data_IF_872871908858
#
_entry.id   IF_872871908858
#
_cell.length_a   1.000
_cell.length_b   1.000
_cell.length_c   1.000
_cell.angle_alpha   90.00
_cell.angle_beta   90.00
_cell.angle_gamma   90.00
#
_symmetry.space_group_name_H-M   'P 1'
#
loop_
_entity.id
_entity.type
_entity.pdbx_description
1 polymer ?
#
# COMPACT_ATOMS: atom_id res chain seq x y z
N UNK A 1 8.67 -5.31 12.91
CA UNK A 1 7.73 -6.14 11.97
C UNK A 1 7.37 -5.90 11.32
N UNK A 2 8.02 -4.97 9.93
CA UNK A 2 7.39 -5.13 9.02
C UNK A 2 6.75 -5.31 7.81
N UNK A 3 6.01 -5.21 6.96
CA UNK A 3 5.42 -5.42 5.59
C UNK A 3 5.87 -6.11 4.75
N UNK A 4 7.46 -6.22 4.43
CA UNK A 4 8.16 -7.26 3.94
C UNK A 4 8.58 -8.26 4.41
N UNK A 5 9.18 -8.41 5.98
CA UNK A 5 9.30 -9.14 6.71
C UNK A 5 7.34 -10.43 7.06
N UNK A 6 6.40 -9.82 6.91
CA UNK A 6 5.20 -10.08 6.28
C UNK A 6 5.27 -10.98 5.56
N UNK A 7 5.04 -10.88 4.20
CA UNK A 7 5.11 -10.73 3.22
C UNK A 7 6.40 -12.58 2.57
N UNK A 8 7.52 -12.03 3.08
CA UNK A 8 8.14 -12.92 3.75
C UNK A 8 8.00 -14.76 3.72
N UNK A 9 7.61 -14.30 5.58
CA UNK A 9 6.96 -15.36 6.24
C UNK A 9 6.08 -15.83 5.45
N UNK A 10 4.14 -15.25 4.43
CA UNK A 10 3.55 -15.74 4.13
C UNK A 10 4.22 -16.76 2.72
N UNK A 11 5.22 -15.78 1.80
CA UNK A 11 6.06 -16.96 1.26
C UNK A 11 6.71 -18.28 1.45
N UNK A 12 7.02 -18.12 2.88
CA UNK A 12 7.60 -19.50 3.58
C UNK A 12 6.67 -20.74 3.69
N UNK A 13 5.59 -19.97 3.88
CA UNK A 13 4.22 -21.30 4.17
C UNK A 13 3.78 -22.50 3.28
N UNK A 14 3.75 -23.52 4.04
CA UNK A 14 3.48 -24.47 2.90
C UNK A 14 2.40 -24.39 1.87
N UNK A 15 2.26 -25.01 0.80
CA UNK A 15 1.04 -24.72 -0.13
C UNK A 15 -0.17 -24.37 -0.06
N UNK A 16 -0.85 -25.42 1.05
CA UNK A 16 -1.98 -25.97 2.09
C UNK A 16 -2.17 -24.27 2.74
N UNK A 17 -1.24 -24.19 3.19
CA UNK A 17 -1.66 -22.87 4.49
C UNK A 17 -1.54 -21.31 3.59
N UNK A 18 -1.14 -21.20 2.16
CA UNK A 18 -0.83 -20.18 1.06
C UNK A 18 -2.30 -20.21 0.51
N UNK A 19 -3.05 -21.62 0.03
CA UNK A 19 -4.47 -21.27 -0.34
C UNK A 19 -5.51 -21.16 0.06
N UNK A 20 -4.91 -21.70 1.68
CA UNK A 20 -5.82 -20.88 2.72
C UNK A 20 -5.93 -19.19 2.82
N UNK A 21 -4.91 -18.93 3.08
CA UNK A 21 -4.72 -17.60 2.73
C UNK A 21 -5.41 -16.90 1.59
N UNK A 22 -5.21 -17.51 0.14
CA UNK A 22 -5.41 -16.45 -0.93
C UNK A 22 -7.09 -17.07 -1.06
N UNK A 23 -7.01 -17.94 -0.21
CA UNK A 23 -8.94 -18.35 -0.32
C UNK A 23 -9.29 -17.32 0.55
N UNK A 24 -9.17 -17.26 2.17
CA UNK A 24 -9.27 -15.83 2.46
C UNK A 24 -9.55 -14.78 1.96
N UNK A 25 -8.68 -14.46 1.09
CA UNK A 25 -8.70 -12.67 0.20
C UNK A 25 -10.01 -12.59 -0.48
N UNK A 26 -10.16 -13.86 -1.32
CA UNK A 26 -11.20 -14.11 -2.40
C UNK A 26 -11.94 -14.18 -2.27
N UNK A 27 -12.46 -14.79 -0.78
CA UNK A 27 -14.10 -15.18 -0.16
C UNK A 27 -14.74 -13.49 0.62
N UNK A 28 -13.70 -13.02 0.84
CA UNK A 28 -13.92 -11.70 2.23
C UNK A 28 -13.73 -10.70 1.45
N UNK A 29 -13.96 -10.37 -0.37
CA UNK A 29 -13.70 -9.41 -1.02
C UNK A 29 -12.38 -8.16 -0.50
N UNK A 30 -12.32 -6.94 -1.68
CA UNK A 30 -11.32 -5.68 -0.77
C UNK A 30 -11.86 -5.27 0.28
N UNK A 31 -13.19 -5.68 0.84
CA UNK A 31 -14.10 -4.94 1.79
C UNK A 31 -13.20 -4.49 3.07
N UNK A 32 -12.21 -5.39 3.58
CA UNK A 32 -11.93 -5.30 4.91
C UNK A 32 -10.75 -4.29 4.51
N UNK A 33 -9.97 -3.72 3.28
CA UNK A 33 -8.98 -2.74 2.78
C UNK A 33 -9.66 -1.39 3.22
N UNK A 34 -9.58 -0.71 4.20
CA UNK A 34 -9.97 0.94 4.12
C UNK A 34 -9.46 1.16 2.51
N UNK A 35 -10.96 2.39 2.68
CA UNK A 35 -10.61 2.92 1.29
C UNK A 35 -9.71 4.18 0.93
N UNK A 36 -9.34 4.37 2.34
CA UNK A 36 -8.38 5.23 2.50
C UNK A 36 -7.02 5.19 2.00
N UNK A 37 -6.83 3.91 2.19
CA UNK A 37 -5.70 2.72 1.36
C UNK A 37 -5.37 2.56 0.08
N UNK A 38 -6.71 2.17 -0.15
CA UNK A 38 -6.55 2.12 -1.69
C UNK A 38 -6.52 3.60 -2.14
N UNK A 39 -7.51 4.78 -2.11
CA UNK A 39 -6.88 5.93 -2.16
C UNK A 39 -5.15 6.31 -2.44
N UNK A 40 -4.84 5.84 -1.27
CA UNK A 40 -3.53 6.09 -0.98
C UNK A 40 -2.00 5.30 -2.01
N UNK A 41 -2.92 4.00 -2.30
CA UNK A 41 -2.07 3.43 -3.42
C UNK A 41 -2.05 3.80 -5.12
N UNK A 42 -3.60 4.73 -4.65
CA UNK A 42 -3.96 4.93 -6.51
C UNK A 42 -3.00 6.30 -6.46
N UNK A 43 -2.74 6.98 -5.57
CA UNK A 43 -2.06 8.36 -5.25
C UNK A 43 -0.61 8.13 -5.44
N UNK A 44 0.07 6.94 -4.65
CA UNK A 44 1.18 6.62 -4.94
C UNK A 44 1.78 6.08 -6.83
N UNK A 45 0.79 5.50 -7.17
CA UNK A 45 0.43 5.36 -8.20
C UNK A 45 0.45 6.16 -9.52
N UNK A 46 -0.17 7.60 -9.14
CA UNK A 46 -0.11 8.46 -10.03
C UNK A 46 0.97 9.60 -9.38
N UNK A 47 2.21 9.42 -8.96
CA UNK A 47 2.85 10.08 -8.70
C UNK A 47 2.78 10.84 -7.33
N UNK A 48 1.71 11.02 -7.02
CA UNK A 48 0.84 11.99 -5.87
C UNK A 48 1.24 11.92 -4.59
N UNK A 49 2.60 11.36 -4.00
CA UNK A 49 3.12 11.22 -2.73
C UNK A 49 4.00 12.13 -2.42
N UNK A 50 3.37 12.68 -1.07
CA UNK A 50 4.18 13.43 -0.09
C UNK A 50 6.00 13.44 -0.03
N UNK A 51 6.59 14.21 -0.52
CA UNK A 51 7.98 14.40 -0.66
C UNK A 51 8.84 14.83 1.13
N UNK A 52 8.87 14.01 1.56
CA UNK A 52 9.09 14.33 3.10
C UNK A 52 10.14 15.04 2.90
N UNK A 53 11.24 14.80 2.76
CA UNK A 53 12.56 15.72 2.33
C UNK A 53 12.54 16.95 2.00
N UNK A 54 11.62 17.71 1.22
CA UNK A 54 11.08 18.86 0.46
C UNK A 54 9.94 19.62 1.61
N UNK A 55 8.78 18.23 2.48
CA UNK A 55 8.68 19.23 3.58
C UNK A 55 8.94 19.62 4.78
N UNK A 56 10.34 18.74 4.96
CA UNK A 56 10.31 18.96 6.19
C UNK A 56 11.95 19.86 6.45
N UNK A 57 12.76 20.17 5.08
CA UNK A 57 13.66 21.31 4.48
C UNK A 57 12.66 22.89 4.46
N UNK A 58 11.34 22.60 4.76
CA UNK A 58 10.73 24.35 4.42
C UNK A 58 10.57 24.51 3.30
N UNK A 59 11.38 23.43 2.07
CA UNK A 59 10.74 24.09 0.95
C UNK A 59 9.02 25.03 0.23
N UNK A 60 8.89 25.61 -0.17
CA UNK A 60 7.28 25.72 -0.59
C UNK A 60 7.31 25.05 -1.99
N UNK A 61 6.08 24.18 -1.28
CA UNK A 61 5.98 23.10 -2.03
C UNK A 61 5.66 23.50 -3.59
N UNK A 62 5.48 22.42 -4.57
CA UNK A 62 5.79 23.32 -5.92
C UNK A 62 4.12 23.77 -6.79
N UNK A 63 3.94 24.33 -7.55
CA UNK A 63 2.29 24.69 -7.52
C UNK A 63 1.87 23.63 -8.38
N UNK A 64 0.73 23.68 -8.19
CA UNK A 64 -0.19 22.40 -8.52
C UNK A 64 -0.72 22.73 -10.14
N UNK A 65 0.17 21.35 -10.63
CA UNK A 65 0.25 21.41 -12.39
C UNK A 65 -1.56 21.95 -12.52
N UNK A 66 -1.89 22.62 -13.49
CA UNK A 66 -3.08 23.50 -14.34
C UNK A 66 -4.09 22.14 -14.56
N UNK A 67 -5.18 22.23 -14.28
CA UNK A 67 -6.12 21.25 -15.15
C UNK A 67 -6.78 21.57 -16.14
#
# INVERSE_FOLDING_TARGET
MSASELIEQFKALPAKERAQVAKFVVENDDSWIPESFKQGMADAEAGRFADMDTILSGAKPPPRAAE
#
